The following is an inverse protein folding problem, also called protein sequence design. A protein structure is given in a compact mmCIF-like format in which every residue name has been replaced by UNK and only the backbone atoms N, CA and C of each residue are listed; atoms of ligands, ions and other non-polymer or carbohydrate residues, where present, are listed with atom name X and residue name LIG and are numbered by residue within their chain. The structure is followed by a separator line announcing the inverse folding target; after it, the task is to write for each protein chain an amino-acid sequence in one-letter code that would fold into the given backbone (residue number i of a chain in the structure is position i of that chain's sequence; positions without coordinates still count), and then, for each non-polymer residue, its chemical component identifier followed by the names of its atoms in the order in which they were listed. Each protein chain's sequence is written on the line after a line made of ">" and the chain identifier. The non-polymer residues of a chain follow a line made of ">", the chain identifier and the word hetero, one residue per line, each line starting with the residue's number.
data_IF_250977959554
#
_entry.id   IF_250977959554
#
_cell.length_a   1.000
_cell.length_b   1.000
_cell.length_c   1.000
_cell.angle_alpha   90.00
_cell.angle_beta   90.00
_cell.angle_gamma   90.00
#
_symmetry.space_group_name_H-M   'P 1'
#
loop_
_entity.id
_entity.type
_entity.pdbx_description
1 polymer ?
#
# COMPACT_ATOMS: atom_id res chain seq x y z
N UNK A 1 -46.43 82.70 5.28
CA UNK A 1 -45.62 80.93 5.98
C UNK A 1 -46.15 80.25 5.52
N UNK A 2 -44.98 79.60 5.55
CA UNK A 2 -44.19 78.26 4.62
C UNK A 2 -43.97 76.90 4.99
N UNK A 3 -44.95 76.45 5.28
CA UNK A 3 -44.66 74.84 5.96
C UNK A 3 -43.74 74.17 5.11
N UNK A 4 -42.29 73.47 6.05
CA UNK A 4 -41.63 72.87 5.28
C UNK A 4 -42.14 71.42 5.50
N UNK A 5 -42.33 70.55 4.69
CA UNK A 5 -42.19 68.95 5.34
C UNK A 5 -41.26 68.30 4.91
N UNK A 6 -41.09 67.96 5.71
CA UNK A 6 -39.51 67.22 6.07
C UNK A 6 -39.62 65.95 5.77
N UNK A 7 -39.35 65.32 4.26
CA UNK A 7 -39.23 63.69 3.95
C UNK A 7 -38.42 62.80 4.76
N UNK A 8 -38.64 62.32 5.52
CA UNK A 8 -38.26 61.03 6.28
C UNK A 8 -37.60 59.78 5.42
N UNK A 9 -36.75 59.44 4.53
CA UNK A 9 -36.07 58.41 3.87
C UNK A 9 -36.02 57.56 4.82
N UNK A 10 -36.65 56.16 4.82
CA UNK A 10 -36.50 54.93 5.60
C UNK A 10 -35.65 54.27 4.91
N UNK A 11 -34.44 54.37 4.80
CA UNK A 11 -33.46 53.02 4.11
C UNK A 11 -33.87 51.91 4.83
N UNK A 12 -34.96 50.61 4.29
CA UNK A 12 -34.57 49.16 4.78
C UNK A 12 -33.77 48.52 4.18
N UNK A 13 -32.11 48.53 4.88
CA UNK A 13 -31.18 47.62 4.36
C UNK A 13 -31.57 46.57 4.76
N UNK A 14 -31.89 45.52 4.01
CA UNK A 14 -32.36 44.12 3.76
C UNK A 14 -30.97 43.60 3.97
N UNK A 15 -30.36 42.95 5.00
CA UNK A 15 -29.51 42.08 5.23
C UNK A 15 -29.98 40.77 4.63
N UNK A 16 -29.47 40.33 3.90
CA UNK A 16 -29.86 39.43 2.72
C UNK A 16 -28.69 38.36 3.36
N UNK A 17 -29.37 37.98 4.61
CA UNK A 17 -28.47 36.10 5.41
C UNK A 17 -28.01 35.24 4.46
N UNK A 18 -26.91 35.48 3.51
CA UNK A 18 -26.85 34.20 2.44
C UNK A 18 -26.73 33.08 3.46
N UNK A 19 -27.65 32.31 4.04
CA UNK A 19 -28.01 31.05 4.07
C UNK A 19 -26.79 30.14 3.08
N UNK A 20 -25.91 29.91 3.19
CA UNK A 20 -25.07 28.84 3.27
C UNK A 20 -25.84 27.71 3.31
N UNK A 21 -25.96 26.74 1.88
CA UNK A 21 -26.71 25.84 2.07
C UNK A 21 -25.77 25.05 2.63
N UNK A 22 -25.87 24.36 3.74
CA UNK A 22 -24.82 23.00 4.27
C UNK A 22 -25.13 21.99 2.79
N UNK A 23 -24.29 21.97 2.25
CA UNK A 23 -23.93 21.08 1.22
C UNK A 23 -24.24 19.73 1.95
N UNK A 24 -25.12 18.90 1.86
CA UNK A 24 -25.72 17.40 2.04
C UNK A 24 -24.85 16.43 2.08
N UNK A 25 -24.20 15.81 3.02
CA UNK A 25 -23.21 15.08 2.99
C UNK A 25 -24.05 13.74 2.57
N UNK A 26 -23.75 13.59 1.19
CA UNK A 26 -23.64 12.10 0.92
C UNK A 26 -23.51 10.83 1.07
N UNK A 27 -23.49 10.33 1.93
CA UNK A 27 -23.53 8.91 2.91
C UNK A 27 -23.97 7.84 2.39
N UNK A 28 -22.58 6.66 1.24
CA UNK A 28 -23.18 5.39 1.15
C UNK A 28 -22.30 4.42 2.24
N UNK A 29 -23.16 3.24 2.81
CA UNK A 29 -22.62 2.58 3.64
C UNK A 29 -22.81 0.89 3.10
N UNK A 30 -21.42 0.30 3.40
CA UNK A 30 -21.79 -0.79 2.89
C UNK A 30 -21.37 -2.45 3.40
N UNK A 31 -21.90 -2.98 4.30
CA UNK A 31 -21.53 -3.64 5.05
C UNK A 31 -21.07 -5.08 4.58
N UNK A 32 -20.28 -5.39 5.33
CA UNK A 32 -19.70 -7.36 5.79
C UNK A 32 -19.86 -7.62 6.95
N UNK A 33 -20.75 -8.72 6.89
CA UNK A 33 -21.18 -9.10 8.66
C UNK A 33 -21.30 -10.67 8.57
N UNK A 34 -21.06 -11.29 9.71
CA UNK A 34 -20.82 -12.94 10.24
C UNK A 34 -22.36 -13.26 9.95
N UNK A 35 -23.27 -12.49 9.89
CA UNK A 35 -24.74 -12.99 9.43
C UNK A 35 -24.83 -13.19 7.37
N UNK A 36 -24.04 -12.88 7.27
CA UNK A 36 -23.81 -13.42 5.30
C UNK A 36 -24.04 -12.03 4.55
N UNK A 37 -23.77 -10.83 4.87
CA UNK A 37 -23.80 -9.70 4.34
C UNK A 37 -22.25 -9.59 3.34
N UNK A 38 -22.47 -9.51 2.41
CA UNK A 38 -21.05 -9.50 1.32
C UNK A 38 -20.76 -8.43 0.52
N UNK A 39 -20.40 -7.22 1.29
CA UNK A 39 -20.36 -5.92 0.71
C UNK A 39 -21.71 -5.24 0.26
N UNK A 40 -22.53 -5.54 1.09
CA UNK A 40 -24.25 -5.29 0.42
C UNK A 40 -23.94 -3.65 0.68
N UNK A 41 -24.75 -3.31 0.27
CA UNK A 41 -25.33 -1.21 0.68
C UNK A 41 -26.22 -1.60 1.85
N UNK A 42 -26.24 -0.76 1.97
CA UNK A 42 -27.05 -0.21 3.44
C UNK A 42 -27.61 0.92 3.25
N UNK A 43 -29.45 0.77 3.40
CA UNK A 43 -29.72 1.95 3.47
C UNK A 43 -29.93 2.70 4.58
N UNK A 44 -29.56 4.03 4.84
CA UNK A 44 -29.33 4.61 6.20
C UNK A 44 -31.01 5.03 6.67
N UNK A 45 -31.14 4.69 7.81
CA UNK A 45 -32.49 4.83 8.59
C UNK A 45 -31.90 6.20 9.28
N UNK A 46 -32.73 7.07 8.92
CA UNK A 46 -32.31 8.61 9.48
C UNK A 46 -33.58 8.71 10.96
N UNK A 47 -34.36 8.07 11.05
CA UNK A 47 -35.24 8.30 12.28
C UNK A 47 -34.99 7.63 13.21
N UNK A 48 -34.35 6.40 12.97
CA UNK A 48 -33.94 5.45 13.61
C UNK A 48 -32.60 5.83 15.01
N UNK A 49 -33.23 6.84 15.78
CA UNK A 49 -32.03 6.85 16.86
C UNK A 49 -31.89 5.74 17.34
N UNK A 50 -31.03 5.14 17.56
CA UNK A 50 -30.33 4.29 18.48
C UNK A 50 -29.14 4.82 19.66
N UNK A 51 -29.18 4.60 20.59
CA UNK A 51 -28.56 5.04 21.43
C UNK A 51 -27.07 3.93 21.54
N UNK A 52 -26.98 3.83 20.22
CA UNK A 52 -25.86 2.93 19.82
C UNK A 52 -24.42 4.01 19.52
N UNK A 53 -23.11 3.33 19.43
CA UNK A 53 -22.29 4.28 19.35
C UNK A 53 -21.79 4.90 18.19
N UNK A 54 -21.50 6.10 18.55
CA UNK A 54 -21.83 7.58 17.74
C UNK A 54 -19.91 7.69 17.04
N UNK A 55 -20.38 7.74 15.90
CA UNK A 55 -18.52 8.15 15.24
C UNK A 55 -19.31 9.74 14.53
N UNK A 56 -18.26 10.38 15.34
CA UNK A 56 -17.68 11.94 15.07
C UNK A 56 -16.71 12.24 13.56
N UNK A 57 -17.34 12.53 12.93
CA UNK A 57 -16.18 13.16 11.64
C UNK A 57 -16.38 14.25 11.79
N UNK A 58 -14.24 14.84 12.28
CA UNK A 58 -14.19 16.23 12.17
C UNK A 58 -13.19 16.55 10.58
N UNK A 59 -13.91 16.33 9.28
CA UNK A 59 -13.68 16.78 7.74
C UNK A 59 -12.44 17.43 7.63
N UNK A 60 -12.64 18.89 8.57
CA UNK A 60 -11.58 20.28 8.62
C UNK A 60 -10.29 19.91 9.11
N UNK A 61 -10.04 18.76 10.36
CA UNK A 61 -9.39 18.56 10.21
C UNK A 61 -8.02 17.35 9.32
N UNK A 62 -7.23 17.84 9.06
CA UNK A 62 -6.74 17.14 8.08
C UNK A 62 -5.24 16.98 8.35
N UNK A 63 -5.17 15.46 8.77
CA UNK A 63 -3.76 15.23 8.81
C UNK A 63 -2.75 14.85 7.09
N UNK A 64 -1.83 14.06 7.17
CA UNK A 64 -1.11 13.25 6.10
C UNK A 64 -2.29 13.21 4.64
N UNK A 65 -1.21 13.34 3.91
CA UNK A 65 -2.49 12.88 2.36
C UNK A 65 -2.13 11.11 2.26
N UNK A 66 -3.31 11.11 1.99
CA UNK A 66 -3.20 9.15 1.19
C UNK A 66 -2.72 9.43 -0.01
N UNK A 67 -1.18 8.75 -0.06
CA UNK A 67 -0.59 8.69 -1.75
C UNK A 67 -1.51 7.51 -2.17
N UNK A 68 -2.20 5.99 -1.48
CA UNK A 68 -2.47 5.65 -2.58
C UNK A 68 -3.31 3.89 -1.25
N UNK A 69 -3.36 3.41 -2.49
CA UNK A 69 -4.31 1.89 -1.76
C UNK A 69 -3.78 0.92 -2.46
N UNK A 70 -3.21 -0.29 -1.74
CA UNK A 70 -3.03 -1.51 -2.58
C UNK A 70 -2.52 -2.93 -2.08
N UNK A 71 -2.16 -3.68 -2.62
CA UNK A 71 -1.93 -5.01 -1.82
C UNK A 71 -0.56 -5.49 -1.85
N UNK A 72 0.11 -6.71 -1.65
CA UNK A 72 1.19 -7.22 -1.66
C UNK A 72 1.43 -7.82 -2.90
N UNK A 73 2.59 -7.49 -3.67
CA UNK A 73 3.09 -9.08 -4.45
C UNK A 73 4.07 -9.60 -3.60
N UNK A 74 4.27 -11.39 -3.36
CA UNK A 74 4.26 -12.58 -3.37
C UNK A 74 5.35 -13.59 -4.16
N UNK A 75 5.80 -14.38 -3.86
CA UNK A 75 6.52 -15.16 -4.35
C UNK A 75 5.27 -16.44 -4.41
N UNK A 76 4.88 -16.33 -3.62
CA UNK A 76 3.49 -17.76 -3.15
C UNK A 76 2.20 -17.24 -4.34
N UNK A 77 2.46 -16.28 -4.22
CA UNK A 77 0.75 -15.78 -4.86
C UNK A 77 1.25 -15.62 -6.60
N UNK A 78 2.45 -14.87 -6.59
CA UNK A 78 3.27 -15.02 -8.26
C UNK A 78 3.26 -16.59 -8.67
N UNK A 79 3.19 -17.71 -8.33
CA UNK A 79 3.68 -19.44 -8.44
C UNK A 79 2.44 -19.76 -8.84
N UNK A 80 1.39 -19.04 -7.86
CA UNK A 80 -0.08 -19.76 -7.99
C UNK A 80 -0.98 -19.39 -9.03
N UNK A 81 -0.66 -17.75 -9.50
CA UNK A 81 -1.01 -17.02 -10.29
C UNK A 81 -0.54 -17.96 -11.70
N UNK A 82 0.84 -18.30 -12.03
CA UNK A 82 1.27 -18.71 -12.74
C UNK A 82 1.05 -20.21 -13.17
N UNK A 83 0.21 -20.90 -12.47
CA UNK A 83 -0.17 -22.10 -12.97
C UNK A 83 -1.84 -22.05 -13.05
N UNK A 84 -2.34 -20.69 -13.05
CA UNK A 84 -3.47 -20.89 -13.59
C UNK A 84 -3.47 -20.74 -15.20
N UNK A 85 -4.75 -20.49 -15.92
CA UNK A 85 -5.19 -19.92 -17.29
C UNK A 85 -3.99 -18.70 -17.44
N UNK A 86 -3.90 -18.17 -18.66
CA UNK A 86 -4.05 -17.00 -18.78
C UNK A 86 -4.84 -16.00 -18.80
N UNK A 87 -5.81 -16.55 -19.06
CA UNK A 87 -7.65 -15.87 -18.69
C UNK A 87 -8.02 -15.77 -17.21
N UNK A 88 -7.63 -16.63 -16.70
CA UNK A 88 -8.29 -16.37 -14.79
C UNK A 88 -6.98 -15.51 -14.63
N UNK A 89 -5.57 -15.64 -14.69
CA UNK A 89 -4.44 -14.89 -14.12
C UNK A 89 -4.56 -13.49 -14.50
N UNK A 90 -5.46 -12.91 -15.45
CA UNK A 90 -5.42 -11.54 -16.67
C UNK A 90 -7.09 -11.54 -15.64
N UNK A 91 -7.86 -12.28 -15.13
CA UNK A 91 -8.95 -11.92 -15.00
C UNK A 91 -9.21 -11.20 -12.70
N UNK A 92 -7.67 -11.63 -12.50
CA UNK A 92 -7.56 -11.75 -10.86
C UNK A 92 -6.87 -10.30 -11.03
N UNK A 93 -5.74 -9.92 -11.95
CA UNK A 93 -4.82 -8.96 -12.39
C UNK A 93 -5.49 -7.94 -12.24
N UNK A 94 -6.42 -8.15 -13.49
CA UNK A 94 -7.25 -6.71 -13.90
C UNK A 94 -8.06 -6.64 -12.89
N UNK A 95 -8.96 -7.10 -11.70
CA UNK A 95 -9.73 -7.06 -11.02
C UNK A 95 -9.43 -6.20 -10.06
N UNK A 96 -7.66 -6.42 -9.71
CA UNK A 96 -6.96 -5.52 -8.51
C UNK A 96 -6.08 -4.07 -9.48
N UNK A 97 -5.86 -4.11 -10.68
CA UNK A 97 -4.91 -3.27 -11.13
C UNK A 97 -5.78 -2.22 -12.74
N UNK A 98 -6.84 -2.60 -12.97
CA UNK A 98 -7.53 -2.00 -13.97
C UNK A 98 -8.78 -0.68 -13.44
N UNK A 99 -8.75 0.07 -14.13
CA UNK A 99 -9.86 1.01 -13.67
C UNK A 99 -10.84 0.66 -13.37
N UNK A 100 -11.78 -0.43 -13.62
CA UNK A 100 -13.35 -0.80 -13.67
C UNK A 100 -12.72 -1.85 -12.39
N UNK A 101 -12.22 -2.16 -12.05
CA UNK A 101 -11.51 -3.16 -10.61
C UNK A 101 -10.88 -2.17 -9.37
N UNK A 102 -10.32 -2.71 -8.59
CA UNK A 102 -9.51 -2.02 -7.46
C UNK A 102 -8.87 -0.79 -7.36
N UNK A 103 -8.11 -1.06 -8.82
CA UNK A 103 -7.64 0.58 -9.00
C UNK A 103 -6.43 0.45 -7.96
N UNK A 104 -5.36 -0.47 -7.90
CA UNK A 104 -4.59 -0.29 -6.98
C UNK A 104 -3.46 0.61 -7.75
N UNK A 105 -2.88 1.80 -7.10
CA UNK A 105 -1.96 2.67 -7.03
C UNK A 105 -0.31 2.61 -5.94
N UNK A 106 -0.63 1.86 -5.01
CA UNK A 106 0.41 1.34 -4.05
C UNK A 106 0.39 -0.03 -3.86
N UNK A 107 1.59 -0.69 -3.90
CA UNK A 107 2.31 -1.96 -4.13
C UNK A 107 3.14 -2.00 -3.34
N UNK A 108 3.41 -3.62 -2.27
CA UNK A 108 4.68 -3.85 -1.97
C UNK A 108 5.12 -5.28 -1.95
N UNK A 109 6.42 -5.12 -2.18
CA UNK A 109 6.75 -6.37 -2.35
C UNK A 109 8.04 -6.79 -1.63
N UNK A 110 8.55 -7.94 -1.62
CA UNK A 110 9.68 -8.67 -0.38
C UNK A 110 11.05 -8.32 -1.09
N UNK A 111 12.18 -7.81 -0.23
CA UNK A 111 13.42 -8.05 -0.57
C UNK A 111 14.36 -9.57 -0.37
N UNK A 112 14.82 -10.59 -0.70
CA UNK A 112 15.22 -11.88 -0.55
C UNK A 112 13.72 -12.57 -0.49
N UNK A 113 13.48 -13.97 0.22
CA UNK A 113 12.58 -14.62 0.88
C UNK A 113 11.84 -14.24 2.09
N UNK A 114 10.53 -14.44 1.91
CA UNK A 114 9.61 -13.47 3.12
C UNK A 114 8.84 -15.35 3.24
N UNK A 115 8.10 -14.76 4.57
CA UNK A 115 7.27 -15.41 5.35
C UNK A 115 5.79 -16.54 3.99
N UNK A 116 5.84 -15.76 3.02
CA UNK A 116 5.35 -16.13 1.34
C UNK A 116 5.99 -16.47 0.50
N UNK A 117 7.26 -16.76 0.46
CA UNK A 117 8.22 -17.54 -0.40
C UNK A 117 7.87 -18.86 -0.11
N UNK A 118 8.55 -19.53 -1.38
CA UNK A 118 8.37 -21.04 -1.74
C UNK A 118 9.56 -21.72 -0.88
N UNK A 119 11.06 -20.71 -0.98
CA UNK A 119 11.43 -21.63 0.05
C UNK A 119 12.73 -19.94 0.12
N UNK A 120 13.48 -20.47 1.54
CA UNK A 120 14.80 -19.54 1.94
C UNK A 120 15.10 -19.09 0.67
N UNK A 121 15.49 -17.86 0.68
CA UNK A 121 16.68 -17.52 -0.42
C UNK A 121 17.07 -16.14 -0.15
N UNK A 122 18.81 -15.43 -0.65
CA UNK A 122 18.70 -14.29 -0.51
C UNK A 122 19.52 -13.91 -1.79
N UNK A 123 19.50 -12.62 -2.37
CA UNK A 123 20.39 -12.66 -4.20
C UNK A 123 21.90 -12.46 -3.54
N UNK A 124 22.33 -12.47 -2.36
CA UNK A 124 23.88 -12.94 -1.85
C UNK A 124 24.21 -14.19 -1.43
N UNK A 125 23.94 -14.85 -1.89
CA UNK A 125 24.05 -16.78 -1.58
C UNK A 125 25.68 -16.76 -1.03
N UNK A 126 26.85 -15.98 -1.76
CA UNK A 126 28.33 -16.05 -1.66
C UNK A 126 28.66 -15.55 -0.13
N UNK A 127 29.22 -16.48 0.83
CA UNK A 127 29.39 -16.07 2.29
C UNK A 127 30.81 -15.00 2.01
N UNK A 128 30.48 -13.76 2.89
CA UNK A 128 31.64 -12.65 2.71
C UNK A 128 31.71 -12.25 1.78
N UNK A 129 31.30 -12.23 0.35
CA UNK A 129 31.09 -11.38 -0.56
C UNK A 129 30.56 -9.80 -0.32
N UNK A 130 31.31 -9.16 0.66
CA UNK A 130 31.32 -7.77 1.15
C UNK A 130 31.05 -6.90 -0.22
N UNK A 131 31.82 -7.10 -1.02
CA UNK A 131 31.31 -6.46 -2.37
C UNK A 131 30.14 -6.40 -3.18
N UNK A 132 29.59 -7.82 -3.05
CA UNK A 132 28.34 -8.08 -3.38
C UNK A 132 28.45 -8.49 -5.54
N UNK A 133 29.51 -9.04 -5.32
CA UNK A 133 29.79 -9.39 -6.99
C UNK A 133 28.82 -10.61 -7.54
N UNK A 134 28.80 -11.05 -6.59
CA UNK A 134 27.83 -12.33 -6.74
C UNK A 134 26.28 -12.13 -6.79
N UNK A 135 26.14 -10.64 -6.79
CA UNK A 135 24.45 -10.32 -6.30
C UNK A 135 23.25 -10.75 -7.28
N UNK A 136 22.52 -11.39 -7.66
CA UNK A 136 21.92 -11.94 -8.23
C UNK A 136 20.19 -11.82 -7.98
N UNK A 137 19.28 -11.10 -8.37
CA UNK A 137 17.85 -11.19 -8.43
C UNK A 137 17.16 -12.58 -9.14
N UNK A 138 17.87 -13.70 -9.55
CA UNK A 138 17.57 -14.31 -10.45
C UNK A 138 16.46 -15.61 -9.48
N UNK A 139 15.82 -15.38 -8.51
CA UNK A 139 14.76 -15.96 -7.96
C UNK A 139 13.58 -15.25 -8.23
N UNK A 140 13.73 -13.98 -8.60
CA UNK A 140 12.21 -13.74 -8.50
C UNK A 140 11.95 -13.13 -10.19
N UNK A 141 13.11 -13.73 -11.00
CA UNK A 141 12.82 -13.66 -12.44
C UNK A 141 11.72 -14.90 -13.04
N UNK A 142 11.43 -16.01 -12.07
CA UNK A 142 10.49 -16.97 -12.16
C UNK A 142 8.92 -16.55 -12.42
N UNK A 143 8.80 -15.99 -11.32
CA UNK A 143 7.64 -15.63 -10.72
C UNK A 143 7.09 -14.27 -10.36
N UNK A 144 7.78 -13.63 -9.49
CA UNK A 144 7.47 -12.17 -8.72
C UNK A 144 7.53 -11.06 -9.71
N UNK A 145 9.09 -10.96 -10.55
CA UNK A 145 8.93 -9.80 -11.80
C UNK A 145 8.00 -10.01 -12.40
N UNK A 146 7.98 -11.45 -13.24
CA UNK A 146 6.68 -11.17 -14.81
C UNK A 146 5.38 -11.14 -13.95
N UNK A 147 4.75 -11.37 -13.02
CA UNK A 147 3.79 -10.87 -12.39
C UNK A 147 3.73 -9.32 -12.28
N UNK A 148 4.73 -8.91 -11.41
CA UNK A 148 4.71 -7.45 -11.71
C UNK A 148 4.70 -6.47 -13.33
N UNK A 149 5.18 -7.23 -13.85
CA UNK A 149 5.22 -6.59 -14.67
C UNK A 149 3.69 -6.53 -15.93
N UNK A 150 3.20 -7.63 -15.41
CA UNK A 150 1.87 -7.99 -16.15
C UNK A 150 1.04 -7.21 -15.48
N UNK A 151 0.92 -7.16 -14.15
CA UNK A 151 0.06 -5.72 -13.32
C UNK A 151 0.46 -4.75 -13.76
N UNK A 152 1.87 -3.96 -14.24
CA UNK A 152 2.10 -2.38 -14.82
C UNK A 152 1.18 -2.23 -15.85
N UNK A 153 1.28 -4.00 -16.59
CA UNK A 153 0.78 -3.77 -18.34
C UNK A 153 -0.60 -3.58 -18.43
N UNK A 154 -1.50 -3.67 -17.27
CA UNK A 154 -2.61 -3.59 -16.75
C UNK A 154 -3.20 -2.38 -16.46
N UNK A 155 -2.37 -1.78 -15.61
CA UNK A 155 -2.72 -0.75 -14.57
C UNK A 155 -2.57 0.42 -15.77
N UNK A 156 -3.41 1.73 -15.93
CA UNK A 156 -3.28 3.01 -17.00
C UNK A 156 -2.46 3.74 -16.64
N UNK A 157 -2.49 4.19 -14.67
CA UNK A 157 -2.10 4.91 -14.36
C UNK A 157 -0.57 4.54 -13.73
N UNK A 158 0.07 3.18 -13.89
CA UNK A 158 0.55 2.53 -12.90
C UNK A 158 0.66 2.93 -11.50
N UNK A 159 1.37 2.08 -10.78
CA UNK A 159 1.44 2.13 -9.32
C UNK A 159 2.94 2.00 -8.64
N UNK A 160 3.02 2.79 -7.43
CA UNK A 160 4.28 2.97 -6.92
C UNK A 160 4.65 1.63 -5.87
N UNK A 161 5.75 1.01 -6.18
CA UNK A 161 6.35 -0.30 -5.57
C UNK A 161 7.11 -0.10 -4.32
N UNK A 162 6.67 -0.14 -3.15
CA UNK A 162 7.72 -0.28 -2.18
C UNK A 162 8.29 -1.67 -1.62
N UNK A 163 9.57 -1.82 -1.35
CA UNK A 163 9.64 -3.04 -1.08
C UNK A 163 10.55 -3.20 0.37
N UNK A 164 10.72 -4.14 0.53
CA UNK A 164 10.51 -4.71 2.45
C UNK A 164 11.59 -5.96 2.12
N UNK A 165 12.87 -6.17 3.05
CA UNK A 165 13.27 -6.70 3.60
C UNK A 165 12.54 -7.72 4.63
N UNK A 166 12.39 -9.00 4.98
CA UNK A 166 12.42 -9.79 6.15
C UNK A 166 13.92 -10.00 6.91
N UNK A 167 14.82 -10.23 6.52
CA UNK A 167 16.21 -10.55 6.87
C UNK A 167 17.14 -10.19 6.18
N UNK A 168 18.48 -10.43 6.91
CA UNK A 168 19.72 -10.29 6.07
C UNK A 168 19.92 -11.38 5.87
N UNK A 169 20.63 -11.80 4.73
CA UNK A 169 21.19 -13.13 4.31
C UNK A 169 22.19 -13.64 5.67
N UNK A 170 21.89 -14.82 5.77
CA UNK A 170 22.52 -15.48 6.98
C UNK A 170 23.69 -15.59 7.34
N UNK A 171 24.43 -15.37 6.53
CA UNK A 171 26.00 -14.83 6.90
C UNK A 171 26.38 -13.59 7.10
N UNK A 172 25.79 -12.64 7.04
CA UNK A 172 25.73 -10.91 7.49
C UNK A 172 24.80 -11.46 8.84
N UNK A 173 24.47 -12.52 9.54
CA UNK A 173 23.67 -11.94 10.85
C UNK A 173 24.75 -13.03 11.72
N UNK A 174 24.10 -12.20 13.23
CA UNK A 174 24.92 -13.15 14.26
C UNK A 174 24.94 -14.72 14.81
N UNK A 175 23.81 -15.30 14.17
CA UNK A 175 23.42 -16.36 14.53
C UNK A 175 23.40 -17.52 13.36
N UNK A 176 24.25 -16.37 12.03
CA UNK A 176 23.61 -17.35 11.22
C UNK A 176 22.94 -17.74 10.60
N UNK A 177 21.37 -17.28 10.81
CA UNK A 177 20.56 -18.16 10.49
C UNK A 177 19.21 -17.39 9.74
N UNK A 178 18.65 -17.78 9.64
CA UNK A 178 17.36 -16.49 8.64
C UNK A 178 16.58 -16.17 9.64
N UNK A 179 16.12 -16.78 10.53
CA UNK A 179 15.42 -16.38 11.68
C UNK A 179 16.53 -15.79 12.87
N UNK A 180 15.80 -14.43 13.22
CA UNK A 180 16.53 -14.21 15.05
C UNK A 180 17.78 -13.46 14.47
N UNK A 181 18.28 -13.16 15.11
CA UNK A 181 19.82 -12.79 15.16
C UNK A 181 20.12 -11.08 15.06
N UNK A 182 21.51 -10.79 14.80
CA UNK A 182 20.74 -9.02 14.90
C UNK A 182 22.27 -9.12 13.37
N UNK A 183 21.67 -8.05 12.28
CA UNK A 183 22.93 -8.23 11.17
C UNK A 183 24.39 -7.74 12.12
N UNK A 184 25.61 -7.79 11.92
CA UNK A 184 26.38 -7.61 12.53
C UNK A 184 27.31 -6.38 11.94
N UNK A 185 27.65 -5.62 12.55
CA UNK A 185 27.83 -4.32 12.44
C UNK A 185 29.06 -3.96 10.97
N UNK A 186 29.87 -5.33 11.02
CA UNK A 186 31.32 -4.65 9.85
C UNK A 186 30.22 -5.03 8.53
N UNK A 187 29.31 -5.72 8.34
CA UNK A 187 28.24 -5.85 7.43
C UNK A 187 27.21 -4.48 7.22
N UNK A 188 27.15 -3.48 7.97
CA UNK A 188 26.12 -2.14 7.66
C UNK A 188 26.47 -1.61 6.58
N UNK A 189 27.81 -1.50 5.97
CA UNK A 189 28.07 -0.58 4.52
C UNK A 189 27.36 -1.57 3.43
N UNK A 190 27.81 -3.05 3.57
CA UNK A 190 27.23 -3.92 2.87
C UNK A 190 25.96 -4.15 2.75
N UNK A 191 25.34 -4.39 3.72
CA UNK A 191 23.64 -4.02 3.79
C UNK A 191 22.89 -3.17 3.03
N UNK A 192 23.84 -2.07 3.31
CA UNK A 192 23.44 -0.75 3.07
C UNK A 192 23.08 -1.17 1.72
N UNK A 193 24.08 -1.47 0.86
CA UNK A 193 24.52 -1.94 -0.77
C UNK A 193 23.74 -2.69 -1.70
N UNK A 194 23.20 -3.53 -0.69
CA UNK A 194 22.34 -4.59 -0.94
C UNK A 194 21.48 -3.69 -1.39
N UNK A 195 20.60 -2.78 -0.50
CA UNK A 195 19.32 -1.90 -1.08
C UNK A 195 19.80 -1.07 -2.45
N UNK A 196 21.25 -0.64 -2.78
CA UNK A 196 21.73 -0.11 -3.54
C UNK A 196 21.41 -0.96 -4.69
N UNK A 197 21.92 -2.52 -4.89
CA UNK A 197 21.94 -3.09 -6.32
C UNK A 197 20.80 -3.63 -6.47
N UNK A 198 19.75 -3.90 -5.15
CA UNK A 198 18.27 -4.49 -5.70
C UNK A 198 17.37 -2.85 -6.22
N UNK A 199 17.32 -2.32 -6.23
CA UNK A 199 16.40 -1.11 -6.75
C UNK A 199 17.14 -0.87 -8.23
N UNK A 200 18.86 -1.22 -8.36
CA UNK A 200 19.46 -1.24 -9.63
C UNK A 200 18.96 -2.50 -10.70
N UNK A 201 19.10 -3.47 -9.85
CA UNK A 201 18.79 -5.09 -10.93
C UNK A 201 17.47 -4.80 -11.10
N UNK A 202 15.91 -3.93 -9.95
CA UNK A 202 14.53 -4.01 -10.63
C UNK A 202 14.44 -2.79 -11.50
N UNK A 203 15.33 -1.70 -11.59
CA UNK A 203 15.38 -0.75 -12.14
C UNK A 203 15.48 -1.36 -14.12
N UNK A 204 16.79 -1.96 -14.01
CA UNK A 204 17.41 -3.02 -14.77
C UNK A 204 15.93 -3.76 -15.57
N UNK A 205 15.07 -4.38 -14.87
CA UNK A 205 13.79 -5.04 -15.32
C UNK A 205 12.76 -3.96 -15.64
N UNK A 206 12.87 -3.28 -15.76
CA UNK A 206 11.87 -2.20 -15.71
C UNK A 206 11.09 -1.60 -14.56
N UNK A 207 11.21 -2.21 -13.27
CA UNK A 207 10.36 -2.42 -12.13
C UNK A 207 10.86 -1.32 -11.47
N UNK A 208 10.59 0.45 -11.14
CA UNK A 208 10.63 1.42 -10.26
C UNK A 208 10.87 1.04 -9.11
N UNK A 209 11.38 1.37 -8.26
CA UNK A 209 10.85 0.98 -6.64
C UNK A 209 11.22 2.20 -6.22
N UNK A 210 9.55 2.61 -5.36
CA UNK A 210 8.99 4.10 -5.36
C UNK A 210 10.21 4.35 -3.83
N UNK A 211 10.01 3.43 -3.02
CA UNK A 211 10.58 3.74 -1.67
C UNK A 211 10.80 1.70 -0.90
N UNK A 212 11.74 1.80 -0.04
CA UNK A 212 12.22 1.11 0.91
C UNK A 212 12.21 0.99 2.15
N UNK A 213 11.26 -0.39 3.00
CA UNK A 213 11.36 -0.08 4.58
C UNK A 213 13.01 -0.40 4.84
N UNK A 214 13.54 -0.44 6.09
CA UNK A 214 14.42 -0.69 6.94
C UNK A 214 14.35 -2.65 6.92
N UNK A 215 13.32 -2.75 7.42
CA UNK A 215 13.03 -4.12 7.74
C UNK A 215 11.47 -4.53 7.55
N UNK A 216 11.10 -5.68 7.50
CA UNK A 216 9.31 -6.15 8.19
C UNK A 216 10.07 -6.69 9.59
N UNK A 217 8.85 -6.13 10.34
CA UNK A 217 8.49 -6.19 11.57
C UNK A 217 9.77 -6.06 12.41
N UNK A 218 10.44 -5.25 12.87
CA UNK A 218 11.98 -5.16 13.26
C UNK A 218 12.44 -5.82 14.73
N UNK A 219 10.84 -5.76 15.52
CA UNK A 219 10.90 -6.14 16.50
C UNK A 219 9.72 -7.53 16.71
N UNK A 220 9.82 -8.12 15.66
CA UNK A 220 9.09 -9.70 15.55
C UNK A 220 10.06 -10.74 15.53
N UNK A 221 11.05 -10.32 16.50
CA UNK A 221 12.08 -11.64 16.42
C UNK A 221 12.02 -13.07 16.78
N UNK A 222 10.40 -13.79 16.66
CA UNK A 222 10.07 -14.47 17.66
C UNK A 222 9.99 -16.33 16.90
N UNK A 223 10.81 -16.44 15.66
CA UNK A 223 10.99 -17.90 15.89
C UNK A 223 10.08 -18.38 14.08
N UNK A 224 9.36 -18.29 13.88
CA UNK A 224 8.70 -19.01 12.49
C UNK A 224 9.20 -18.92 11.61
N UNK A 225 9.47 -17.54 11.27
CA UNK A 225 9.82 -17.16 9.74
C UNK A 225 11.22 -16.24 10.30
N UNK A 226 11.84 -15.92 8.53
CA UNK A 226 12.64 -14.76 8.30
C UNK A 226 12.77 -13.56 9.32
N UNK A 227 13.66 -12.94 9.83
CA UNK A 227 13.35 -11.78 11.20
C UNK A 227 14.79 -11.25 10.97
#
# INVERSE_FOLDING_TARGET
>A
MSSKVGIIIILLASVLWNKKDKEKLEVQIFQTSAEGDNFAAVELDVHKRSMMDTLILFPELTFQNVTGFGGAFTEASASLLNQMSDEKRKEILSAYFSEEGANYSLTRTHINSCDFSLNNYSYAEVENDTSLLHFDITPDKSDLIPMIKEAQNISPKGFKVIASPWTAPPWMKTNNAWNGGKLKKEFYPTWANYFSKYISAYKKEGIDIWAVTVENEPLGNDSNWES
#
